data_IF_363372447388
#
_entry.id   IF_363372447388
#
_cell.length_a   1.000
_cell.length_b   1.000
_cell.length_c   1.000
_cell.angle_alpha   90.00
_cell.angle_beta   90.00
_cell.angle_gamma   90.00
#
_symmetry.space_group_name_H-M   'P 1'
#
loop_
_entity.id
_entity.type
_entity.pdbx_description
1 polymer ?
#
# COMPACT_ATOMS: atom_id res chain seq x y z
N UNK A 1 2.54 3.80 -15.47
CA UNK A 1 1.10 3.01 -15.84
C UNK A 1 1.04 2.13 -17.40
N UNK A 2 1.19 1.22 -17.20
CA UNK A 2 1.77 0.25 -18.32
C UNK A 2 0.12 0.22 -19.24
N UNK A 3 0.62 1.12 -20.81
CA UNK A 3 -0.60 0.59 -21.63
C UNK A 3 -1.24 -0.23 -21.87
N UNK A 4 -2.30 -0.39 -22.38
CA UNK A 4 -3.16 -1.34 -22.12
C UNK A 4 -3.02 -2.54 -23.90
N UNK A 5 -2.67 -3.60 -23.49
CA UNK A 5 -2.12 -4.21 -24.91
C UNK A 5 -3.32 -4.25 -25.81
N UNK A 6 -2.93 -4.51 -27.05
CA UNK A 6 -3.99 -4.15 -28.41
C UNK A 6 -4.38 -5.70 -28.47
N UNK A 7 -5.71 -5.74 -27.82
CA UNK A 7 -6.53 -7.29 -27.69
C UNK A 7 -6.82 -7.13 -26.76
N UNK A 8 -6.10 -6.55 -25.46
CA UNK A 8 -7.08 -6.79 -24.27
C UNK A 8 -8.24 -7.01 -23.50
N UNK A 9 -8.75 -7.88 -23.14
CA UNK A 9 -10.32 -7.54 -22.94
C UNK A 9 -10.32 -6.71 -21.86
N UNK A 10 -11.96 -5.98 -21.12
CA UNK A 10 -11.60 -5.08 -20.17
C UNK A 10 -11.92 -6.19 -18.66
N UNK A 11 -12.21 -7.23 -18.74
CA UNK A 11 -11.51 -7.74 -17.92
C UNK A 11 -10.64 -8.80 -17.48
N UNK A 12 -9.45 -8.36 -18.57
CA UNK A 12 -7.76 -9.23 -18.44
C UNK A 12 -7.17 -7.53 -17.81
N UNK A 13 -7.70 -6.66 -18.56
CA UNK A 13 -7.78 -4.71 -17.58
C UNK A 13 -7.64 -4.72 -16.21
N UNK A 14 -9.18 -5.56 -15.99
CA UNK A 14 -9.66 -5.35 -14.54
C UNK A 14 -8.57 -6.25 -13.73
N UNK A 15 -8.25 -7.85 -13.94
CA UNK A 15 -7.85 -8.50 -13.46
C UNK A 15 -5.62 -8.03 -13.07
N UNK A 16 -5.45 -6.98 -14.12
CA UNK A 16 -4.16 -6.01 -14.44
C UNK A 16 -3.82 -5.29 -13.14
N UNK A 17 -4.94 -4.40 -13.09
CA UNK A 17 -5.49 -3.47 -12.23
C UNK A 17 -5.43 -3.85 -10.52
N UNK A 18 -6.57 -5.34 -10.81
CA UNK A 18 -5.94 -5.68 -9.51
C UNK A 18 -4.72 -6.36 -8.90
N UNK A 19 -4.04 -7.03 -9.76
CA UNK A 19 -2.60 -7.34 -9.67
C UNK A 19 -1.84 -6.11 -8.96
N UNK A 20 -2.06 -4.74 -9.53
CA UNK A 20 -0.89 -3.61 -9.65
C UNK A 20 -1.14 -3.24 -8.16
N UNK A 21 -3.10 -3.17 -7.90
CA UNK A 21 -2.93 -3.00 -6.25
C UNK A 21 -2.89 -4.02 -5.37
N UNK A 22 -2.48 -4.71 -5.66
CA UNK A 22 -2.02 -5.93 -4.53
C UNK A 22 -0.51 -5.51 -4.67
N UNK A 23 0.19 -5.59 -5.72
CA UNK A 23 1.56 -5.08 -5.49
C UNK A 23 1.85 -4.12 -5.14
N UNK A 24 1.09 -3.02 -4.92
CA UNK A 24 1.22 -1.35 -4.34
C UNK A 24 0.88 -1.44 -2.56
N UNK A 25 -0.13 -2.53 -2.00
CA UNK A 25 -0.34 -2.57 -0.78
C UNK A 25 0.60 -3.44 -0.16
N UNK A 26 1.18 -4.23 -0.99
CA UNK A 26 2.33 -5.02 -0.73
C UNK A 26 3.54 -4.28 -0.43
N UNK A 27 3.83 -3.25 -0.77
CA UNK A 27 5.30 -2.31 -0.87
C UNK A 27 4.87 -1.41 0.35
N UNK A 28 3.57 -1.15 0.20
CA UNK A 28 3.01 -0.03 1.49
C UNK A 28 3.56 -0.77 2.38
N UNK A 29 2.89 -2.03 2.51
CA UNK A 29 3.18 -2.39 3.92
C UNK A 29 4.49 -2.91 4.29
N UNK A 30 5.56 -3.41 3.49
CA UNK A 30 6.93 -3.48 3.82
C UNK A 30 7.62 -1.94 3.87
N UNK A 31 7.35 -1.18 3.15
CA UNK A 31 7.65 0.33 3.86
C UNK A 31 7.03 0.65 4.81
N UNK A 32 6.07 0.23 6.03
CA UNK A 32 5.29 0.83 6.98
C UNK A 32 6.00 -0.04 8.18
N UNK A 33 6.29 -1.48 7.80
CA UNK A 33 6.96 -2.51 8.65
C UNK A 33 8.84 -1.61 8.91
N UNK A 34 9.57 -1.13 7.54
CA UNK A 34 10.97 -0.37 7.83
C UNK A 34 10.72 0.95 8.57
N UNK A 35 9.57 1.58 8.31
CA UNK A 35 9.39 2.84 9.19
C UNK A 35 9.30 2.00 11.40
N UNK A 36 8.70 1.50 11.12
CA UNK A 36 8.26 0.92 12.28
C UNK A 36 9.18 0.40 12.79
N UNK A 37 10.56 -0.35 12.72
CA UNK A 37 11.69 -0.84 13.21
C UNK A 37 12.43 0.14 13.01
N UNK A 38 12.83 1.27 12.31
CA UNK A 38 13.40 2.39 12.51
C UNK A 38 12.67 3.32 13.65
N UNK A 39 11.30 3.49 14.14
CA UNK A 39 10.99 4.21 15.29
C UNK A 39 11.56 3.22 16.34
N UNK A 40 11.39 2.11 16.54
CA UNK A 40 12.01 0.93 17.63
C UNK A 40 13.33 1.50 17.63
N UNK A 41 14.47 1.30 16.62
CA UNK A 41 15.90 1.67 16.95
C UNK A 41 15.80 2.66 17.43
N UNK A 42 15.32 3.85 17.09
CA UNK A 42 15.62 4.96 17.34
C UNK A 42 14.75 5.30 19.20
N UNK A 43 13.64 4.28 19.34
CA UNK A 43 13.32 4.52 20.74
C UNK A 43 14.18 3.93 22.00
N UNK A 44 15.13 3.19 21.43
CA UNK A 44 16.16 2.20 22.17
C UNK A 44 17.37 2.93 22.36
N UNK A 45 17.79 4.30 21.56
CA UNK A 45 18.61 5.35 21.94
C UNK A 45 18.99 5.74 23.21
N UNK A 46 19.85 5.94 24.32
CA UNK A 46 20.04 6.81 25.36
C UNK A 46 19.77 8.24 25.10
N UNK A 47 19.32 9.10 24.23
CA UNK A 47 19.09 9.75 24.11
C UNK A 47 18.20 10.05 22.74
N UNK A 48 17.10 9.44 22.93
CA UNK A 48 16.11 9.32 21.59
C UNK A 48 15.82 10.86 20.86
N UNK A 49 15.93 10.76 19.76
CA UNK A 49 15.23 11.92 19.03
C UNK A 49 13.60 12.04 18.88
N UNK A 50 12.82 12.64 19.66
CA UNK A 50 11.60 12.98 19.69
C UNK A 50 11.19 13.38 18.69
N UNK A 51 11.29 14.32 18.31
CA UNK A 51 11.18 15.23 16.81
C UNK A 51 10.99 13.84 15.66
N UNK A 52 12.38 13.33 15.63
CA UNK A 52 12.40 12.18 14.19
C UNK A 52 11.41 11.39 14.27
N UNK A 53 11.16 10.41 15.68
CA UNK A 53 10.38 9.54 16.06
C UNK A 53 8.78 9.90 15.81
N UNK A 54 8.57 11.36 16.29
CA UNK A 54 7.28 11.63 16.09
C UNK A 54 6.85 11.77 14.82
N UNK A 55 7.49 12.49 13.74
CA UNK A 55 7.96 12.38 12.45
C UNK A 55 7.39 11.69 11.48
N UNK A 56 7.88 10.39 12.12
CA UNK A 56 8.34 9.31 11.67
C UNK A 56 6.44 8.37 11.88
N UNK A 57 6.35 8.61 13.22
CA UNK A 57 4.60 8.16 13.51
C UNK A 57 3.72 8.73 12.92
N UNK A 58 3.70 10.02 12.60
CA UNK A 58 2.53 10.57 11.36
C UNK A 58 2.66 9.93 10.19
N UNK A 59 4.07 9.39 9.42
CA UNK A 59 4.05 9.31 8.23
C UNK A 59 3.69 7.75 8.20
N UNK A 60 3.87 6.79 9.53
CA UNK A 60 3.08 5.55 9.37
C UNK A 60 1.69 5.94 9.31
N UNK A 61 0.84 6.83 10.19
CA UNK A 61 -0.59 6.73 10.04
C UNK A 61 -0.76 6.88 8.63
N UNK A 62 -0.32 8.21 8.29
CA UNK A 62 -0.42 8.22 6.71
C UNK A 62 -0.62 7.47 5.62
N UNK A 63 0.42 6.72 5.91
CA UNK A 63 0.69 4.98 5.14
C UNK A 63 -0.23 3.68 5.50
N UNK A 64 -0.70 3.79 6.16
CA UNK A 64 -1.71 3.13 6.92
C UNK A 64 -2.80 3.35 6.52
N UNK A 65 -3.43 4.45 6.32
CA UNK A 65 -4.83 5.01 5.91
C UNK A 65 -4.65 4.46 4.60
N UNK A 66 -3.62 5.33 3.37
CA UNK A 66 -3.33 4.92 2.46
C UNK A 66 -3.62 3.42 1.79
N UNK A 67 -2.81 2.20 2.81
CA UNK A 67 -3.28 0.89 2.84
C UNK A 67 -4.57 0.73 3.02
N UNK A 68 -5.22 1.30 3.76
CA UNK A 68 -6.88 0.80 3.94
C UNK A 68 -7.72 1.18 2.84
N UNK A 69 -7.38 2.22 2.23
CA UNK A 69 -8.36 3.02 0.63
C UNK A 69 -7.52 1.69 -0.35
N UNK A 70 -6.81 1.53 -0.69
CA UNK A 70 -5.97 0.64 -1.24
C UNK A 70 -6.80 -0.68 -1.50
N UNK A 71 -6.80 -1.35 -0.05
CA UNK A 71 -7.59 -2.65 0.04
C UNK A 71 -8.94 -2.01 -0.11
N UNK A 72 -9.94 -1.10 0.27
CA UNK A 72 -10.99 -0.98 0.16
C UNK A 72 -11.36 -1.14 -1.51
N UNK A 73 -10.20 -0.12 -2.64
CA UNK A 73 -10.22 -0.24 -3.84
C UNK A 73 -10.35 -1.66 -4.28
N UNK A 74 -9.36 -2.18 -3.77
CA UNK A 74 -9.25 -3.60 -4.29
C UNK A 74 -10.03 -4.27 -4.77
N UNK A 75 -10.50 -4.19 -2.63
CA UNK A 75 -11.91 -5.09 -2.49
C UNK A 75 -13.19 -5.18 -3.79
N UNK A 76 -13.51 -3.79 -3.76
CA UNK A 76 -14.83 -3.11 -5.28
C UNK A 76 -14.47 -3.63 -6.36
N UNK A 77 -13.18 -3.65 -6.70
CA UNK A 77 -12.72 -3.85 -7.96
C UNK A 77 -12.64 -5.66 -8.03
N UNK A 78 -12.34 -6.21 -6.78
CA UNK A 78 -12.58 -7.54 -7.20
C UNK A 78 -14.02 -8.24 -7.18
N UNK A 79 -14.83 -7.67 -6.57
CA UNK A 79 -16.60 -7.93 -6.54
C UNK A 79 -16.79 -7.40 -8.02
N UNK A 80 -16.50 -6.31 -9.07
CA UNK A 80 -16.63 -6.22 -10.18
C UNK A 80 -16.48 -7.19 -11.30
N UNK A 81 -14.90 -7.97 -10.88
CA UNK A 81 -14.48 -8.47 -11.43
C UNK A 81 -15.00 -10.45 -11.43
N UNK A 82 -15.60 -10.25 -10.09
CA UNK A 82 -16.55 -11.65 -10.39
C UNK A 82 -17.44 -11.93 -10.71
N UNK A 83 -18.28 -10.91 -10.84
CA UNK A 83 -19.49 -10.31 -11.49
C UNK A 83 -19.75 -10.36 -13.20
N UNK A 84 -18.56 -9.51 -13.76
CA UNK A 84 -18.42 -9.42 -14.75
C UNK A 84 -17.65 -10.05 -16.07
N UNK A 85 -17.14 -10.95 -15.41
CA UNK A 85 -15.52 -11.69 -15.82
C UNK A 85 -15.81 -13.08 -16.53
#
# INVERSE_FOLDING_TARGET
>A
MTPPQAGESGCDLMKRLAKDLKASIHNSETHAAGIRARITELEAQADPDQGQISALKQALDVLLKKIEEERASLSELEVVISENC
#
